data_IF_257830875634
#
_entry.id   IF_257830875634
#
_cell.length_a   1.000
_cell.length_b   1.000
_cell.length_c   1.000
_cell.angle_alpha   90.00
_cell.angle_beta   90.00
_cell.angle_gamma   90.00
#
_symmetry.space_group_name_H-M   'P 1'
#
loop_
_entity.id
_entity.type
_entity.pdbx_description
1 polymer ?
#
# COMPACT_ATOMS: atom_id res chain seq x y z
N UNK A 1 -35.21 52.74 34.87
CA UNK A 1 -35.08 51.53 34.98
C UNK A 1 -33.41 51.47 34.07
N UNK A 2 -33.13 50.63 34.40
CA UNK A 2 -31.44 49.90 33.43
C UNK A 2 -31.92 48.94 32.87
N UNK A 3 -31.86 49.18 31.22
CA UNK A 3 -31.66 47.58 30.72
C UNK A 3 -30.91 47.43 30.64
N UNK A 4 -30.57 46.06 30.50
CA UNK A 4 -29.09 45.02 30.87
C UNK A 4 -28.58 45.05 29.20
N UNK A 5 -27.54 44.39 29.46
CA UNK A 5 -26.55 43.29 28.12
C UNK A 5 -26.82 42.05 28.02
N UNK A 6 -27.18 41.68 26.83
CA UNK A 6 -26.48 40.42 26.73
C UNK A 6 -26.22 40.15 24.91
N UNK A 7 -24.98 40.35 25.13
CA UNK A 7 -24.16 39.63 24.24
C UNK A 7 -24.05 38.17 23.89
N UNK A 8 -25.21 37.70 22.83
CA UNK A 8 -24.90 36.48 23.03
C UNK A 8 -23.14 36.21 21.77
N UNK A 9 -22.26 35.74 22.73
CA UNK A 9 -21.03 35.38 21.31
C UNK A 9 -21.49 34.15 21.32
N UNK A 10 -21.29 34.16 19.82
CA UNK A 10 -21.09 32.63 19.03
C UNK A 10 -19.97 32.14 18.97
N UNK A 11 -19.10 31.27 20.22
CA UNK A 11 -17.91 30.85 19.92
C UNK A 11 -17.92 29.57 19.01
N UNK A 12 -17.30 29.77 18.00
CA UNK A 12 -17.40 28.29 16.86
C UNK A 12 -16.44 27.74 17.46
N UNK A 13 -16.66 26.32 18.02
CA UNK A 13 -15.46 25.99 18.59
C UNK A 13 -14.76 24.84 17.19
N UNK A 14 -13.82 25.74 16.19
CA UNK A 14 -13.31 24.42 15.20
C UNK A 14 -12.23 23.85 16.34
N UNK A 15 -12.83 22.25 16.72
CA UNK A 15 -11.89 21.52 17.03
C UNK A 15 -11.23 21.16 15.76
N UNK A 16 -9.91 20.83 15.91
CA UNK A 16 -9.37 20.11 14.63
C UNK A 16 -9.56 18.65 13.95
N UNK A 17 -10.89 18.93 13.66
CA UNK A 17 -11.83 17.30 12.79
C UNK A 17 -10.89 17.53 11.15
N UNK A 18 -10.49 16.27 11.27
CA UNK A 18 -9.97 16.08 10.20
C UNK A 18 -11.12 16.67 8.69
N UNK A 19 -10.54 17.57 7.87
CA UNK A 19 -11.37 17.84 6.53
C UNK A 19 -11.48 16.64 6.17
N UNK A 20 -13.12 15.56 6.10
CA UNK A 20 -13.00 14.52 5.46
C UNK A 20 -13.11 15.06 3.76
N UNK A 21 -12.29 15.18 3.34
CA UNK A 21 -12.25 15.27 1.52
C UNK A 21 -13.21 14.63 0.97
N UNK A 22 -14.30 15.04 0.73
CA UNK A 22 -14.85 14.11 -0.21
C UNK A 22 -14.74 13.74 -1.48
N UNK A 23 -15.03 12.69 -1.93
CA UNK A 23 -13.53 11.90 -2.98
C UNK A 23 -14.43 13.17 -4.54
N UNK A 24 -13.81 12.97 -5.41
CA UNK A 24 -14.01 13.72 -6.38
C UNK A 24 -15.02 12.77 -7.38
N UNK A 25 -15.94 13.30 -8.04
CA UNK A 25 -16.70 12.70 -9.02
C UNK A 25 -16.18 11.31 -9.98
N UNK A 26 -15.27 11.41 -10.13
CA UNK A 26 -13.87 10.54 -11.12
C UNK A 26 -14.09 9.33 -10.11
N UNK A 27 -13.15 9.82 -8.99
CA UNK A 27 -12.95 8.66 -7.60
C UNK A 27 -14.30 7.81 -7.76
N UNK A 28 -15.15 8.33 -7.04
CA UNK A 28 -16.30 7.89 -7.36
C UNK A 28 -17.22 6.93 -8.38
N UNK A 29 -16.76 7.02 -9.59
CA UNK A 29 -17.71 6.42 -10.83
C UNK A 29 -16.13 4.92 -10.97
N UNK A 30 -14.39 5.53 -10.66
CA UNK A 30 -13.82 3.93 -10.80
C UNK A 30 -14.02 3.41 -9.07
N UNK A 31 -14.56 3.68 -8.51
CA UNK A 31 -15.04 2.72 -7.02
C UNK A 31 -16.04 1.96 -7.68
N UNK A 32 -16.96 2.45 -8.59
CA UNK A 32 -18.00 2.14 -8.47
C UNK A 32 -17.73 0.68 -9.45
N UNK A 33 -17.27 1.26 -10.73
CA UNK A 33 -16.89 0.46 -11.70
C UNK A 33 -16.03 -0.67 -11.60
N UNK A 34 -14.87 -0.32 -10.48
CA UNK A 34 -14.19 -1.57 -9.80
C UNK A 34 -14.45 -2.56 -8.29
N UNK A 35 -16.37 -2.23 -8.03
CA UNK A 35 -16.71 -2.72 -6.92
C UNK A 35 -16.31 -2.25 -5.59
N UNK A 36 -15.61 -1.35 -5.62
CA UNK A 36 -14.32 -0.86 -4.27
C UNK A 36 -15.22 -0.11 -3.28
N UNK A 37 -14.77 -0.68 -2.02
CA UNK A 37 -15.21 0.12 -0.99
C UNK A 37 -14.54 0.33 -0.09
N UNK A 38 -14.43 1.60 0.80
CA UNK A 38 -13.53 2.14 1.76
C UNK A 38 -13.10 0.92 3.21
N UNK A 39 -11.85 1.02 3.41
CA UNK A 39 -11.70 -0.78 3.55
C UNK A 39 -10.52 0.47 4.86
N UNK A 40 -9.77 -0.31 6.12
CA UNK A 40 -8.95 0.19 6.38
C UNK A 40 -8.04 -0.85 7.01
N UNK A 41 -6.58 -1.18 6.48
CA UNK A 41 -5.66 -1.91 6.24
C UNK A 41 -5.25 -2.01 7.81
N UNK A 42 -4.80 -3.19 8.09
CA UNK A 42 -4.42 -3.16 9.10
C UNK A 42 -2.73 -2.48 9.23
N UNK A 43 -2.69 -2.58 11.09
CA UNK A 43 -1.73 -2.30 11.16
C UNK A 43 -0.42 -2.92 10.91
N UNK A 44 -0.05 -4.44 10.80
CA UNK A 44 0.34 -5.07 10.07
C UNK A 44 1.01 -5.16 8.55
N UNK A 45 -0.06 -4.95 7.89
CA UNK A 45 0.39 -4.39 6.51
C UNK A 45 0.81 -2.67 6.10
N UNK A 46 0.89 -1.82 6.69
CA UNK A 46 0.66 -0.47 7.11
C UNK A 46 2.23 -0.03 7.29
N UNK A 47 2.52 -0.96 8.45
CA UNK A 47 4.09 -1.23 8.79
C UNK A 47 5.39 -2.21 8.31
N UNK A 48 4.43 -3.02 7.07
CA UNK A 48 4.98 -3.80 6.14
C UNK A 48 6.12 -2.92 5.29
N UNK A 49 7.41 -3.11 5.01
CA UNK A 49 8.10 -2.81 3.65
C UNK A 49 7.63 -3.34 2.57
N UNK A 50 7.61 -2.69 1.84
CA UNK A 50 7.24 -3.70 0.25
C UNK A 50 8.14 -3.59 -0.71
N UNK A 51 8.16 -4.84 -1.95
CA UNK A 51 8.76 -4.86 -3.44
C UNK A 51 8.06 -4.39 -4.28
N UNK A 52 8.25 -3.80 -4.93
CA UNK A 52 7.26 -3.34 -6.30
C UNK A 52 7.50 -4.04 -7.79
N UNK A 53 7.89 -5.41 -7.75
CA UNK A 53 8.03 -6.05 -9.00
C UNK A 53 7.83 -7.52 -8.55
N UNK A 54 6.83 -8.42 -9.06
CA UNK A 54 6.67 -9.44 -8.67
C UNK A 54 7.76 -11.01 -8.73
N UNK A 55 8.77 -10.57 -9.92
CA UNK A 55 9.44 -11.23 -10.37
C UNK A 55 11.14 -11.56 -10.05
N UNK A 56 11.73 -9.74 -10.08
CA UNK A 56 12.65 -9.78 -9.81
C UNK A 56 12.89 -8.46 -9.31
N UNK A 57 12.40 -8.07 -8.21
CA UNK A 57 12.73 -6.99 -7.17
C UNK A 57 14.30 -6.46 -7.15
N UNK A 58 14.46 -5.01 -7.23
CA UNK A 58 15.57 -4.51 -7.49
C UNK A 58 16.13 -4.25 -5.66
N UNK A 59 14.77 -3.42 -5.45
CA UNK A 59 14.79 -2.54 -4.57
C UNK A 59 13.32 -3.14 -2.97
N UNK A 60 13.69 -2.99 -2.13
CA UNK A 60 12.65 -2.79 -0.65
C UNK A 60 12.80 -1.47 -0.67
N UNK A 61 11.45 -0.98 -0.32
CA UNK A 61 10.90 0.18 -0.40
C UNK A 61 10.61 0.27 1.29
N UNK A 62 10.41 1.45 1.92
CA UNK A 62 9.97 1.70 2.97
C UNK A 62 8.68 1.19 3.63
N UNK A 63 8.06 1.52 5.04
CA UNK A 63 6.98 1.00 5.18
C UNK A 63 5.89 1.52 4.39
N UNK A 64 4.37 0.74 3.83
CA UNK A 64 3.57 1.08 3.36
C UNK A 64 2.66 2.37 3.72
N UNK A 65 2.70 2.87 4.72
CA UNK A 65 2.64 4.01 5.67
C UNK A 65 2.90 5.26 5.13
N UNK A 66 4.45 5.30 5.12
CA UNK A 66 5.27 5.83 4.81
C UNK A 66 5.11 6.66 3.50
N UNK A 67 4.76 5.26 2.48
CA UNK A 67 4.48 5.34 1.39
C UNK A 67 3.35 6.35 1.09
N UNK A 68 1.68 5.89 1.64
CA UNK A 68 0.90 6.68 1.80
C UNK A 68 0.80 7.94 2.60
N UNK A 69 1.19 8.18 2.97
CA UNK A 69 1.69 9.41 3.72
C UNK A 69 2.60 10.68 2.78
N UNK A 70 3.52 9.87 1.85
CA UNK A 70 4.06 10.98 1.15
C UNK A 70 3.34 11.26 -0.65
N UNK A 71 1.83 10.75 -0.71
CA UNK A 71 1.02 11.03 -1.56
C UNK A 71 0.84 12.66 -1.95
N UNK A 72 0.79 13.34 -3.08
CA UNK A 72 0.67 14.33 -2.45
C UNK A 72 -0.98 15.49 -2.21
N UNK A 73 -1.44 14.40 -3.11
CA UNK A 73 -3.06 14.28 -2.93
C UNK A 73 -3.86 13.67 -1.87
N UNK A 74 -5.21 14.16 -1.25
CA UNK A 74 -6.41 13.21 -0.30
C UNK A 74 -5.91 11.57 -1.14
N UNK A 75 -5.64 11.13 0.45
CA UNK A 75 -5.69 9.43 -0.41
C UNK A 75 -6.59 8.33 0.45
N UNK A 76 -7.24 7.61 -0.02
CA UNK A 76 -8.49 6.32 0.64
C UNK A 76 -7.92 5.49 0.01
N UNK A 77 -8.09 4.29 1.23
CA UNK A 77 -7.98 3.08 1.17
C UNK A 77 -9.30 2.10 1.24
N UNK A 78 -9.16 1.63 0.02
CA UNK A 78 -10.37 1.07 -0.32
C UNK A 78 -9.75 -0.69 -0.84
N UNK A 79 -11.14 -1.39 -0.63
CA UNK A 79 -10.74 -3.08 -1.22
C UNK A 79 -11.73 -3.29 -1.67
N UNK A 80 -11.67 -4.58 -2.67
CA UNK A 80 -12.98 -4.96 -3.41
C UNK A 80 -14.40 -5.58 -2.46
N UNK A 81 -15.15 -5.29 -2.32
CA UNK A 81 -16.69 -5.65 -1.23
C UNK A 81 -16.84 -6.94 -1.09
N UNK A 82 -16.98 -8.07 -1.93
CA UNK A 82 -16.63 -8.97 -1.82
C UNK A 82 -15.27 -10.13 -1.29
N UNK A 83 -13.87 -8.96 -1.07
CA UNK A 83 -13.15 -9.47 -0.39
C UNK A 83 -12.24 -9.00 0.52
N UNK A 84 -13.44 -8.47 1.67
CA UNK A 84 -12.86 -8.04 2.93
C UNK A 84 -12.21 -8.94 3.49
N UNK A 85 -11.25 -9.15 4.41
CA UNK A 85 -10.89 -10.25 5.52
C UNK A 85 -11.71 -10.02 6.17
N UNK A 86 -12.34 -11.67 6.24
CA UNK A 86 -13.78 -11.47 7.19
C UNK A 86 -12.85 -11.19 8.49
N UNK A 87 -13.33 -9.92 9.30
CA UNK A 87 -12.87 -9.75 11.16
C UNK A 87 -12.83 -10.97 12.10
N UNK A 88 -11.60 -11.68 11.89
CA UNK A 88 -11.52 -13.05 12.24
C UNK A 88 -11.55 -12.72 13.78
N UNK A 89 -12.10 -13.47 14.48
CA UNK A 89 -12.75 -13.85 16.02
C UNK A 89 -12.11 -14.40 16.69
N UNK A 90 -10.96 -15.55 15.65
CA UNK A 90 -10.90 -16.69 16.30
C UNK A 90 -9.68 -17.40 16.02
N UNK A 91 -8.76 -16.29 14.97
CA UNK A 91 -7.29 -16.58 15.36
C UNK A 91 -7.20 -17.77 13.87
N UNK A 92 -7.59 -18.27 13.19
CA UNK A 92 -7.67 -19.24 12.31
C UNK A 92 -7.30 -19.16 11.44
N UNK A 93 -6.08 -18.36 10.99
CA UNK A 93 -5.39 -18.21 10.00
C UNK A 93 -5.24 -19.22 8.88
N UNK A 94 -6.30 -18.53 7.66
CA UNK A 94 -5.43 -19.04 6.27
C UNK A 94 -4.81 -17.89 6.29
N UNK A 95 -3.79 -17.83 5.44
CA UNK A 95 -3.25 -16.99 5.02
C UNK A 95 -3.33 -16.51 3.50
N UNK A 96 -4.65 -15.13 4.09
CA UNK A 96 -5.41 -14.49 2.70
C UNK A 96 -4.29 -13.65 2.08
N UNK A 97 -4.08 -13.77 1.08
CA UNK A 97 -4.06 -12.37 0.35
C UNK A 97 -4.78 -11.65 0.25
N UNK A 98 -4.53 -10.35 -0.14
CA UNK A 98 -5.42 -9.47 0.26
C UNK A 98 -5.33 -8.40 -0.65
N UNK A 99 -6.07 -7.83 -1.80
CA UNK A 99 -5.48 -6.59 -2.44
C UNK A 99 -5.94 -5.86 -1.61
N UNK A 100 -5.33 -4.47 -1.43
CA UNK A 100 -5.60 -2.90 -1.17
C UNK A 100 -5.20 -2.18 -2.25
N UNK A 101 -5.51 -1.26 -2.16
CA UNK A 101 -5.67 -0.06 -3.17
C UNK A 101 -5.87 1.29 -1.92
N UNK A 102 -4.18 1.67 -2.28
CA UNK A 102 -4.47 3.11 -2.65
C UNK A 102 -5.27 4.43 -3.31
N UNK A 103 -6.13 4.72 -3.20
CA UNK A 103 -6.43 5.94 -4.01
C UNK A 103 -5.78 7.03 -3.93
N UNK A 104 -5.19 7.92 -4.48
CA UNK A 104 -4.55 8.75 -4.61
C UNK A 104 -5.81 9.82 -5.95
N UNK A 105 -6.37 11.09 -4.83
CA UNK A 105 -7.40 11.47 -5.57
C UNK A 105 -6.73 13.19 -5.69
N UNK A 106 -6.42 13.14 -7.22
CA UNK A 106 -5.65 14.52 -7.18
C UNK A 106 -7.18 15.42 -8.13
N UNK A 107 -7.01 16.91 -8.11
CA UNK A 107 -7.89 17.30 -9.16
C UNK A 107 -7.98 17.06 -10.61
N UNK A 108 -6.76 16.58 -11.11
CA UNK A 108 -6.65 16.19 -12.67
C UNK A 108 -6.73 14.07 -13.22
N UNK A 109 -7.01 13.93 -11.85
CA UNK A 109 -6.38 12.25 -11.77
C UNK A 109 -6.72 11.74 -10.55
N UNK A 110 -6.60 10.29 -10.94
CA UNK A 110 -7.35 9.47 -9.89
C UNK A 110 -5.91 7.95 -10.33
N UNK A 111 -5.73 8.18 -8.86
CA UNK A 111 -4.11 6.98 -9.28
C UNK A 111 -4.44 5.41 -8.35
N UNK A 112 -4.64 4.27 -8.44
CA UNK A 112 -4.75 2.99 -7.77
C UNK A 112 -3.08 2.52 -7.37
N UNK A 113 -2.85 2.84 -6.46
CA UNK A 113 -1.27 1.91 -6.35
C UNK A 113 -2.19 0.64 -5.47
N UNK A 114 -2.10 -0.16 -6.51
CA UNK A 114 -2.53 -1.60 -5.84
C UNK A 114 -1.55 -2.63 -5.25
N UNK A 115 -1.67 -2.78 -3.80
CA UNK A 115 -1.01 -3.37 -3.09
C UNK A 115 -1.87 -5.03 -2.76
N UNK A 116 -0.61 -6.16 -2.98
CA UNK A 116 -0.79 -7.07 -2.35
C UNK A 116 -0.50 -7.24 -0.50
N UNK A 117 -1.31 -7.51 -0.03
CA UNK A 117 -1.19 -7.81 1.58
C UNK A 117 -0.68 -8.96 1.74
N UNK A 118 0.48 -9.02 2.06
CA UNK A 118 0.81 -10.20 2.05
C UNK A 118 1.47 -10.83 3.71
N UNK A 119 1.21 -9.57 5.06
CA UNK A 119 1.93 -9.22 5.90
C UNK A 119 1.43 -10.94 7.36
N UNK A 120 0.18 -11.71 6.51
CA UNK A 120 0.06 -13.02 7.47
C UNK A 120 0.79 -13.89 6.83
N UNK A 121 1.84 -13.94 6.12
CA UNK A 121 3.03 -14.79 5.95
C UNK A 121 4.16 -14.55 6.08
N UNK A 122 5.33 -15.10 6.85
CA UNK A 122 6.76 -14.92 7.32
C UNK A 122 7.14 -15.16 5.95
N UNK A 123 8.40 -14.59 5.72
CA UNK A 123 9.38 -14.85 4.08
C UNK A 123 9.48 -15.75 3.60
N UNK A 124 9.51 -17.02 4.94
CA UNK A 124 10.12 -18.63 4.33
C UNK A 124 8.71 -19.16 3.74
N UNK A 125 7.26 -18.61 4.38
CA UNK A 125 6.25 -19.08 3.96
C UNK A 125 6.01 -18.48 2.22
N UNK A 126 6.28 -17.28 1.98
CA UNK A 126 6.21 -16.39 1.30
C UNK A 126 6.84 -16.69 0.16
N UNK A 127 8.59 -17.53 -0.12
CA UNK A 127 9.23 -18.16 -0.40
C UNK A 127 8.50 -19.71 -1.05
N UNK A 128 8.11 -20.18 0.24
CA UNK A 128 7.58 -21.55 0.31
C UNK A 128 6.18 -21.80 -0.79
N UNK A 129 5.21 -20.60 -1.14
CA UNK A 129 4.03 -20.50 -2.01
C UNK A 129 4.60 -20.36 -3.25
N UNK A 130 5.59 -19.59 -3.50
CA UNK A 130 5.75 -19.26 -4.69
C UNK A 130 6.74 -20.52 -4.91
N UNK A 131 7.66 -21.25 -4.75
CA UNK A 131 7.99 -22.47 -5.03
C UNK A 131 6.86 -23.79 -5.30
N UNK A 132 5.99 -23.33 -4.88
CA UNK A 132 4.70 -24.48 -4.89
C UNK A 132 4.10 -24.50 -6.23
N UNK A 133 3.82 -23.00 -6.63
CA UNK A 133 2.83 -22.41 -8.16
C UNK A 133 3.88 -22.69 -9.59
N UNK A 134 4.97 -22.49 -8.88
CA UNK A 134 5.94 -21.71 -10.51
C UNK A 134 6.59 -23.47 -10.85
N UNK A 135 7.11 -24.52 -9.62
CA UNK A 135 7.68 -25.50 -10.06
C UNK A 135 9.21 -25.35 -10.56
N UNK A 136 9.84 -26.00 -11.13
CA UNK A 136 11.23 -25.81 -11.62
C UNK A 136 11.56 -25.17 -12.39
N UNK A 137 10.95 -24.68 -13.46
CA UNK A 137 10.81 -23.90 -14.77
C UNK A 137 11.86 -22.55 -14.56
N UNK A 138 12.33 -22.49 -13.12
CA UNK A 138 12.54 -21.03 -12.93
C UNK A 138 13.16 -20.69 -11.33
N UNK A 139 14.17 -21.53 -11.08
CA UNK A 139 14.65 -22.42 -9.82
C UNK A 139 15.86 -21.51 -9.96
N UNK A 140 16.75 -21.45 -10.94
CA UNK A 140 17.79 -20.42 -11.07
C UNK A 140 17.51 -19.14 -11.01
N UNK A 141 16.26 -18.48 -11.38
CA UNK A 141 16.18 -16.75 -11.07
C UNK A 141 15.44 -16.78 -9.84
N UNK A 142 14.68 -17.33 -9.79
CA UNK A 142 14.32 -17.52 -8.02
C UNK A 142 14.79 -17.68 -6.75
N UNK A 143 15.69 -18.62 -7.30
CA UNK A 143 17.10 -19.21 -6.16
C UNK A 143 17.62 -17.90 -5.76
N UNK A 144 18.23 -16.93 -6.91
CA UNK A 144 19.26 -15.79 -6.72
C UNK A 144 18.19 -14.59 -5.82
N UNK A 145 16.85 -14.33 -6.68
CA UNK A 145 15.74 -13.41 -5.97
C UNK A 145 15.66 -13.80 -4.73
N UNK A 146 15.60 -15.00 -3.92
CA UNK A 146 15.17 -15.61 -2.60
C UNK A 146 16.69 -15.43 -1.81
N UNK A 147 17.58 -15.52 -2.16
CA UNK A 147 18.94 -15.24 -1.30
C UNK A 147 18.78 -13.68 -0.81
N UNK A 148 18.62 -12.93 -1.72
CA UNK A 148 18.69 -11.64 -1.85
C UNK A 148 17.51 -11.09 -0.96
N UNK A 149 16.66 -11.29 -0.85
CA UNK A 149 15.35 -11.29 0.09
C UNK A 149 15.51 -11.94 1.11
N UNK A 150 16.29 -13.30 1.56
CA UNK A 150 16.81 -13.44 2.75
C UNK A 150 17.60 -12.79 3.76
N UNK A 151 18.55 -11.66 2.68
CA UNK A 151 19.53 -11.41 2.79
C UNK A 151 18.83 -9.66 3.63
N UNK A 152 17.97 -8.87 2.82
CA UNK A 152 17.04 -7.83 2.95
C UNK A 152 16.64 -8.12 4.70
N UNK A 153 16.14 -9.57 4.70
CA UNK A 153 15.01 -9.67 6.22
C UNK A 153 16.17 -9.89 6.84
N UNK A 154 17.42 -10.90 7.07
CA UNK A 154 18.37 -11.12 8.19
C UNK A 154 19.20 -9.15 8.29
N UNK A 155 19.23 -8.50 7.11
CA UNK A 155 19.73 -6.59 7.26
C UNK A 155 18.41 -6.03 8.34
N UNK A 156 17.23 -6.90 8.98
CA UNK A 156 16.01 -5.92 9.31
C UNK A 156 15.30 -5.25 7.94
N UNK A 157 15.47 -5.33 6.73
CA UNK A 157 14.70 -4.82 5.44
C UNK A 157 13.75 -5.87 4.82
N UNK A 158 12.96 -6.93 6.05
CA UNK A 158 12.20 -8.12 5.42
C UNK A 158 10.79 -6.98 5.14
N UNK A 159 10.22 -7.68 3.61
CA UNK A 159 9.23 -7.16 3.48
C UNK A 159 7.62 -8.56 3.39
N UNK A 160 6.40 -7.76 3.62
CA UNK A 160 5.25 -8.41 3.91
C UNK A 160 4.28 -7.68 2.42
N UNK A 161 4.48 -6.90 2.06
CA UNK A 161 3.66 -6.13 1.07
C UNK A 161 4.05 -6.13 -0.33
N UNK A 162 4.11 -6.05 -1.15
CA UNK A 162 3.93 -6.05 -2.93
C UNK A 162 3.35 -5.12 -3.49
N UNK A 163 3.87 -3.95 -3.85
CA UNK A 163 3.35 -3.09 -4.86
C UNK A 163 2.95 -3.55 -5.98
N UNK A 164 1.84 -4.17 -6.41
CA UNK A 164 1.84 -4.93 -7.52
C UNK A 164 1.17 -4.45 -9.01
N UNK A 165 0.73 -3.19 -8.82
CA UNK A 165 0.13 -2.11 -10.20
C UNK A 165 -0.02 -0.91 -9.95
N UNK A 166 0.30 -0.53 -10.72
CA UNK A 166 -0.45 1.47 -11.04
C UNK A 166 -1.19 1.10 -11.71
N UNK A 167 -2.51 1.81 -11.30
CA UNK A 167 -3.86 2.23 -12.11
C UNK A 167 -4.13 3.66 -12.16
N UNK A 168 -3.87 4.75 -13.58
CA UNK A 168 -4.21 5.84 -13.69
C UNK A 168 -5.28 6.17 -14.01
N UNK A 169 -6.52 6.82 -13.74
CA UNK A 169 -7.34 7.23 -14.62
C UNK A 169 -8.24 5.68 -14.48
N UNK A 170 -8.32 4.52 -14.13
CA UNK A 170 -8.88 3.04 -14.29
C UNK A 170 -7.82 2.06 -15.63
N UNK A 171 -6.88 2.69 -16.17
CA UNK A 171 -6.00 2.29 -16.96
C UNK A 171 -4.67 1.78 -16.55
N UNK A 172 -4.33 0.38 -16.29
CA UNK A 172 -3.11 0.22 -16.39
C UNK A 172 -1.79 1.07 -16.42
N UNK A 173 -1.01 0.98 -15.81
CA UNK A 173 0.36 1.83 -16.46
C UNK A 173 1.11 0.88 -17.03
N UNK A 174 1.58 0.80 -18.18
CA UNK A 174 2.92 -0.17 -18.78
C UNK A 174 3.64 -0.15 -17.85
N UNK A 175 4.40 0.87 -17.33
CA UNK A 175 5.66 0.68 -16.69
C UNK A 175 5.60 0.09 -15.69
N UNK A 176 6.73 -0.57 -15.01
CA UNK A 176 7.09 -1.81 -13.51
C UNK A 176 6.51 -0.46 -12.70
N UNK A 177 5.80 -0.98 -11.32
CA UNK A 177 5.78 -0.10 -10.58
C UNK A 177 6.88 0.54 -9.57
N UNK A 178 8.21 -0.31 -9.53
CA UNK A 178 9.22 -0.03 -8.75
C UNK A 178 10.19 1.07 -9.85
N UNK A 179 9.83 1.31 -11.50
CA UNK A 179 10.01 2.46 -12.35
C UNK A 179 9.72 3.71 -11.62
N UNK A 180 8.57 3.38 -11.40
CA UNK A 180 7.44 4.59 -11.34
C UNK A 180 7.82 5.39 -10.07
N UNK A 181 8.11 4.27 -8.90
CA UNK A 181 8.35 4.90 -7.78
C UNK A 181 9.91 5.34 -7.36
N UNK A 182 10.49 5.25 -8.24
CA UNK A 182 12.15 5.73 -8.46
C UNK A 182 12.29 6.80 -9.48
N UNK A 183 11.60 6.77 -10.13
CA UNK A 183 11.31 8.17 -11.39
C UNK A 183 10.55 9.31 -11.26
N UNK A 184 9.34 9.27 -11.45
CA UNK A 184 8.49 10.28 -11.25
C UNK A 184 8.00 10.32 -9.41
N UNK A 185 7.79 9.59 -9.16
CA UNK A 185 7.70 9.73 -7.53
C UNK A 185 8.75 9.85 -6.32
N UNK A 186 9.83 9.92 -6.87
CA UNK A 186 11.05 9.59 -6.36
C UNK A 186 11.28 9.67 -4.79
N UNK A 187 10.84 8.04 -4.93
CA UNK A 187 10.01 7.02 -3.61
C UNK A 187 11.37 6.65 -3.24
N UNK A 188 12.58 6.90 -2.01
CA UNK A 188 13.81 6.31 -2.04
C UNK A 188 13.41 5.20 -1.65
N UNK A 189 14.15 4.18 -2.33
CA UNK A 189 14.80 3.05 -1.59
C UNK A 189 14.73 2.65 -0.23
N UNK A 190 15.08 1.71 0.93
CA UNK A 190 16.01 1.56 1.93
C UNK A 190 16.76 0.82 1.64
N UNK A 191 16.59 -0.30 0.75
CA UNK A 191 17.78 -1.72 0.76
C UNK A 191 17.67 -2.00 -1.10
N UNK A 192 18.75 -2.45 -1.81
CA UNK A 192 18.90 -2.22 -2.95
C UNK A 192 19.53 -3.87 -2.61
N UNK A 193 18.76 -4.76 -3.31
CA UNK A 193 18.45 -6.22 -3.29
C UNK A 193 19.69 -7.03 -4.45
N UNK A 194 20.14 -5.86 -5.21
CA UNK A 194 21.11 -6.23 -6.16
C UNK A 194 22.47 -6.65 -5.23
N UNK A 195 22.71 -5.21 -4.62
CA UNK A 195 24.11 -4.90 -3.92
C UNK A 195 24.00 -5.45 -2.36
N UNK A 196 23.19 -5.90 -1.80
CA UNK A 196 22.23 -6.34 -0.67
C UNK A 196 23.13 -5.72 0.09
N UNK A 197 22.64 -4.49 0.28
CA UNK A 197 22.66 -2.93 1.26
C UNK A 197 21.75 -2.31 1.63
N UNK A 198 21.93 -1.69 2.94
CA UNK A 198 21.00 -0.77 3.14
C UNK A 198 21.35 0.43 2.50
N UNK A 199 20.63 1.59 1.60
CA UNK A 199 20.74 2.63 1.28
C UNK A 199 20.57 3.64 2.13
N UNK A 200 21.45 4.36 2.56
CA UNK A 200 21.13 5.56 3.79
C UNK A 200 20.46 6.83 2.75
N UNK A 201 19.51 7.15 3.86
CA UNK A 201 18.88 8.38 3.41
C UNK A 201 19.70 10.00 3.52
#
# INVERSE_FOLDING_TARGET
>A
MRFGLVFLGFMILMGPGSLAWAASAKAVALRQANGLVPFTPTEKFLSANFVADEMNPAFVFGPVKAFAASRKCPTTWLAEADRKPPADPLGTELPMEYTAYLEEDCPDRVVYYVFIDQSSLTPQQWIGWREKFHKSKTADEYGRVKSRLEKACEAGCGFNAELRFIQKDGQLLTRSPEGVLLTELKFAPKYDLNLQKKLSK
#
